data_IF_677897145492
#
_entry.id   IF_677897145492
#
_cell.length_a   1.000
_cell.length_b   1.000
_cell.length_c   1.000
_cell.angle_alpha   90.00
_cell.angle_beta   90.00
_cell.angle_gamma   90.00
#
_symmetry.space_group_name_H-M   'P 1'
#
loop_
_entity.id
_entity.type
_entity.pdbx_description
1 polymer ?
#
# COMPACT_ATOMS: atom_id res chain seq x y z
N UNK A 1 11.06 11.30 30.51
CA UNK A 1 11.07 10.71 29.13
C UNK A 1 10.96 9.54 29.05
N UNK A 2 10.51 8.29 29.14
CA UNK A 2 11.16 6.53 28.67
C UNK A 2 10.96 6.37 27.24
N UNK A 3 12.63 6.83 26.63
CA UNK A 3 12.82 6.58 25.22
C UNK A 3 12.21 5.12 25.04
N UNK A 4 11.72 5.28 23.81
CA UNK A 4 11.17 3.61 23.20
C UNK A 4 12.62 3.27 22.77
N UNK A 5 13.58 2.47 23.31
CA UNK A 5 14.23 1.84 22.50
C UNK A 5 13.40 0.76 21.67
N UNK A 6 14.22 0.77 20.32
CA UNK A 6 13.43 -0.28 19.63
C UNK A 6 14.38 -1.30 19.97
N UNK A 7 13.66 -2.73 20.20
CA UNK A 7 14.25 -4.25 20.34
C UNK A 7 14.44 -4.40 19.06
N UNK A 8 15.85 -4.04 18.31
CA UNK A 8 16.18 -5.07 17.43
C UNK A 8 15.35 -6.31 17.23
N UNK A 9 14.02 -6.98 16.68
CA UNK A 9 13.67 -8.15 16.47
C UNK A 9 15.25 -8.78 16.86
N UNK A 10 15.35 -9.56 17.91
CA UNK A 10 16.42 -10.52 18.08
C UNK A 10 16.07 -11.55 16.91
N UNK A 11 16.73 -11.79 15.72
CA UNK A 11 16.71 -12.38 14.27
C UNK A 11 16.05 -14.06 14.54
N UNK A 12 16.61 -14.14 15.93
CA UNK A 12 16.21 -15.95 16.39
C UNK A 12 15.28 -16.32 16.52
N UNK A 13 13.81 -15.21 15.97
CA UNK A 13 12.30 -15.61 15.94
C UNK A 13 12.01 -15.24 14.77
N UNK A 14 12.42 -15.47 13.62
CA UNK A 14 11.69 -14.76 12.61
C UNK A 14 12.36 -15.69 11.54
N UNK A 15 11.42 -16.21 10.59
CA UNK A 15 11.86 -17.57 9.45
C UNK A 15 11.50 -16.38 8.20
N UNK A 16 12.13 -17.06 7.04
CA UNK A 16 11.94 -16.36 5.55
C UNK A 16 11.69 -17.47 4.96
N UNK A 17 10.38 -16.90 4.31
CA UNK A 17 9.55 -17.46 3.25
C UNK A 17 10.13 -16.66 2.03
N UNK A 18 11.03 -17.65 1.07
CA UNK A 18 11.70 -16.77 -0.24
C UNK A 18 10.84 -17.77 -1.48
N UNK A 19 10.28 -16.85 -2.21
CA UNK A 19 10.12 -17.68 -3.70
C UNK A 19 11.02 -16.46 -4.70
N UNK A 20 11.62 -17.37 -5.55
CA UNK A 20 11.50 -17.05 -7.33
C UNK A 20 9.98 -17.02 -8.17
N UNK A 21 10.10 -15.70 -8.64
CA UNK A 21 9.18 -15.73 -9.96
C UNK A 21 9.62 -14.84 -11.16
N UNK A 22 10.06 -16.07 -11.99
CA UNK A 22 10.82 -15.70 -13.02
C UNK A 22 12.12 -14.18 -13.13
N UNK A 23 12.73 -14.44 -12.21
CA UNK A 23 13.71 -13.22 -11.98
C UNK A 23 13.60 -12.18 -11.23
N UNK A 24 12.18 -12.50 -10.23
CA UNK A 24 12.06 -11.75 -9.15
C UNK A 24 12.03 -12.50 -8.09
N UNK A 25 12.23 -12.15 -6.90
CA UNK A 25 12.34 -12.24 -5.58
C UNK A 25 11.37 -11.79 -4.48
N UNK A 26 10.01 -12.69 -4.17
CA UNK A 26 9.23 -12.54 -2.91
C UNK A 26 10.02 -13.01 -1.89
N UNK A 27 9.84 -12.18 -1.07
CA UNK A 27 10.49 -12.23 0.73
C UNK A 27 9.10 -11.95 1.57
N UNK A 28 9.41 -13.24 2.28
CA UNK A 28 8.13 -12.94 3.77
C UNK A 28 8.96 -13.37 4.89
N UNK A 29 8.97 -11.86 5.89
CA UNK A 29 8.94 -11.89 7.42
C UNK A 29 8.07 -12.80 8.26
N UNK A 30 8.12 -13.98 8.27
CA UNK A 30 7.16 -14.62 9.23
C UNK A 30 7.41 -14.86 10.51
N UNK A 31 6.37 -14.48 11.74
CA UNK A 31 6.42 -15.11 13.01
C UNK A 31 6.73 -16.70 13.14
N UNK A 32 6.63 -16.83 14.52
CA UNK A 32 6.52 -17.98 15.10
C UNK A 32 4.87 -18.96 15.07
N UNK A 33 3.91 -18.32 14.58
CA UNK A 33 1.97 -18.55 14.30
C UNK A 33 2.54 -18.49 12.77
N UNK A 34 3.21 -18.38 11.87
CA UNK A 34 3.36 -18.07 10.55
C UNK A 34 2.15 -17.00 9.95
N UNK A 35 2.52 -15.83 11.09
CA UNK A 35 1.76 -14.55 10.05
C UNK A 35 3.03 -14.00 9.78
N UNK A 36 2.71 -13.29 8.33
CA UNK A 36 3.17 -12.92 7.91
C UNK A 36 3.70 -11.28 8.34
N UNK A 37 4.53 -10.76 8.91
CA UNK A 37 4.87 -9.53 9.26
C UNK A 37 4.73 -8.80 8.62
N UNK A 38 5.67 -8.99 7.65
CA UNK A 38 5.91 -8.37 6.33
C UNK A 38 6.46 -8.71 4.74
N UNK A 39 6.20 -8.14 4.08
CA UNK A 39 6.58 -8.87 2.27
C UNK A 39 7.43 -7.81 1.71
N UNK A 40 8.15 -8.64 0.83
CA UNK A 40 9.19 -7.73 -0.29
C UNK A 40 9.22 -8.17 -1.71
N UNK A 41 9.22 -7.66 -2.50
CA UNK A 41 9.54 -7.57 -3.60
C UNK A 41 10.33 -7.23 -4.57
N UNK A 42 11.51 -7.51 -5.54
CA UNK A 42 12.18 -7.09 -6.24
C UNK A 42 13.31 -7.81 -7.03
N UNK A 43 13.51 -7.63 -8.48
CA UNK A 43 14.83 -8.05 -9.28
C UNK A 43 15.77 -8.38 -8.02
N UNK A 44 16.24 -7.97 -7.39
CA UNK A 44 17.23 -8.09 -6.13
C UNK A 44 16.83 -8.73 -5.01
N UNK A 45 17.55 -10.41 -4.54
CA UNK A 45 16.71 -10.74 -3.50
C UNK A 45 17.65 -9.67 -2.46
N UNK A 46 18.33 -9.37 -2.16
CA UNK A 46 18.61 -8.20 -1.06
C UNK A 46 17.85 -7.31 -0.78
N UNK A 47 17.49 -6.80 -2.19
CA UNK A 47 16.48 -5.44 -2.01
C UNK A 47 14.94 -6.29 -1.55
N UNK A 48 14.45 -7.26 -1.85
CA UNK A 48 13.05 -7.60 -1.83
C UNK A 48 13.63 -7.60 -0.14
N UNK A 49 14.44 -8.70 0.90
CA UNK A 49 14.59 -8.54 1.86
C UNK A 49 14.46 -7.41 2.73
N UNK A 50 15.36 -6.29 2.10
CA UNK A 50 15.27 -5.12 3.00
C UNK A 50 13.83 -4.36 2.98
N UNK A 51 12.82 -4.45 1.66
CA UNK A 51 11.56 -4.09 2.06
C UNK A 51 11.08 -5.05 2.87
N UNK A 52 10.73 -5.87 2.78
CA UNK A 52 10.10 -6.87 4.29
C UNK A 52 10.03 -6.94 5.17
N UNK A 53 12.01 -6.44 5.93
CA UNK A 53 12.07 -6.04 6.90
C UNK A 53 11.80 -4.64 7.20
N UNK A 54 11.57 -3.61 6.19
CA UNK A 54 11.57 -2.37 6.55
C UNK A 54 9.86 -2.21 7.14
N UNK A 55 8.74 -3.26 6.11
CA UNK A 55 7.28 -3.46 6.18
C UNK A 55 7.07 -3.87 8.11
N UNK A 56 7.86 -5.12 8.36
CA UNK A 56 8.12 -5.11 9.68
C UNK A 56 8.31 -4.25 10.57
N UNK A 57 9.23 -3.41 10.74
CA UNK A 57 9.79 -2.58 11.64
C UNK A 57 8.50 -1.15 11.39
N UNK A 58 8.00 -1.55 10.43
CA UNK A 58 7.00 -0.13 10.25
C UNK A 58 5.88 -0.69 10.92
N UNK A 59 5.44 -2.03 11.02
CA UNK A 59 3.90 -2.82 11.70
C UNK A 59 4.33 -2.25 13.48
N UNK A 60 5.60 -2.98 13.80
CA UNK A 60 6.49 -3.26 15.12
C UNK A 60 5.97 -1.81 15.63
N UNK A 61 6.64 -0.49 14.76
CA UNK A 61 7.02 0.80 15.84
C UNK A 61 5.19 1.25 15.82
N UNK A 62 4.94 1.37 14.90
CA UNK A 62 3.21 1.48 14.90
C UNK A 62 2.55 1.14 15.94
N UNK A 63 2.82 -0.22 15.97
CA UNK A 63 2.05 -1.24 17.09
C UNK A 63 2.47 -0.31 18.67
N UNK A 64 3.93 0.29 18.42
CA UNK A 64 4.17 0.41 19.96
C UNK A 64 3.50 1.93 20.10
N UNK A 65 3.56 3.15 18.95
CA UNK A 65 3.17 4.47 18.82
C UNK A 65 1.41 4.24 19.24
N UNK A 66 1.01 3.18 18.81
CA UNK A 66 -0.27 3.31 19.14
C UNK A 66 -0.85 2.68 20.74
N UNK A 67 0.41 1.80 21.56
CA UNK A 67 0.06 1.44 22.79
C UNK A 67 0.26 2.69 23.47
N UNK A 68 0.89 4.08 23.34
CA UNK A 68 1.02 5.61 24.16
C UNK A 68 -0.05 6.46 23.55
N UNK A 69 -1.03 7.22 24.21
CA UNK A 69 -2.50 7.70 24.09
C UNK A 69 -1.42 9.33 23.40
N UNK A 70 -0.44 9.11 23.72
CA UNK A 70 -0.07 11.14 23.70
C UNK A 70 0.43 11.05 22.12
N UNK A 71 0.78 10.54 21.94
CA UNK A 71 1.60 9.76 20.63
C UNK A 71 0.45 8.92 19.61
N UNK A 72 -0.39 8.35 19.76
CA UNK A 72 -1.90 8.51 18.95
C UNK A 72 -1.60 9.49 18.66
N UNK A 73 -2.24 10.39 19.40
CA UNK A 73 -2.44 11.98 18.82
C UNK A 73 -1.72 12.54 17.96
N UNK A 74 -0.31 12.81 17.99
CA UNK A 74 0.48 13.45 17.82
C UNK A 74 0.57 12.61 16.23
N UNK A 75 0.47 11.35 16.23
CA UNK A 75 0.86 10.42 15.11
C UNK A 75 -0.28 10.54 13.85
N UNK A 76 -1.32 11.12 14.13
CA UNK A 76 -2.57 11.39 13.55
C UNK A 76 -3.62 9.83 13.53
N UNK A 77 -2.69 8.89 14.45
CA UNK A 77 -3.95 7.61 14.58
C UNK A 77 -5.32 7.40 15.54
N UNK A 78 -5.45 8.88 16.09
CA UNK A 78 -7.08 8.89 16.51
C UNK A 78 -7.74 9.03 15.24
N UNK A 79 -7.45 9.69 13.84
CA UNK A 79 -7.97 9.89 13.08
C UNK A 79 -7.96 8.63 11.94
N UNK A 80 -7.09 8.01 11.81
CA UNK A 80 -6.91 6.51 10.99
C UNK A 80 -5.76 5.80 11.62
N UNK A 81 -6.32 4.57 12.76
CA UNK A 81 -5.60 3.78 13.56
C UNK A 81 -4.72 2.84 12.23
N UNK A 82 -4.48 2.70 11.05
CA UNK A 82 -3.91 1.96 10.49
C UNK A 82 -2.52 2.46 9.73
N UNK A 83 -1.85 1.66 9.46
CA UNK A 83 -0.09 1.95 9.25
C UNK A 83 -0.39 3.22 7.46
N UNK A 84 -1.27 3.03 7.25
CA UNK A 84 -1.36 4.20 5.98
C UNK A 84 -0.73 5.23 6.13
N UNK A 85 0.18 5.66 5.47
CA UNK A 85 1.10 6.71 5.00
C UNK A 85 1.93 7.10 5.95
N UNK A 86 2.73 5.70 6.57
CA UNK A 86 3.67 5.78 7.20
C UNK A 86 5.37 5.15 6.17
N UNK A 87 6.26 5.67 6.75
CA UNK A 87 7.21 4.68 6.02
C UNK A 87 8.09 4.45 7.26
N UNK A 88 9.06 3.45 6.98
CA UNK A 88 10.48 3.34 7.86
C UNK A 88 11.62 2.88 7.35
N UNK A 89 12.68 3.48 7.50
CA UNK A 89 13.96 3.03 7.05
C UNK A 89 15.32 4.09 7.38
N UNK A 90 16.63 3.60 6.59
CA UNK A 90 17.49 4.30 7.62
C UNK A 90 18.44 5.44 6.96
N UNK A 91 17.07 6.24 5.88
CA UNK A 91 17.50 7.31 5.36
C UNK A 91 16.29 7.77 5.79
N UNK A 92 16.71 9.21 6.44
CA UNK A 92 15.70 10.24 6.89
C UNK A 92 14.92 10.57 5.33
N UNK A 93 15.34 11.72 4.15
CA UNK A 93 14.88 12.18 2.98
C UNK A 93 14.69 11.20 2.24
N UNK A 94 14.69 9.53 2.10
CA UNK A 94 13.78 8.58 1.62
C UNK A 94 12.63 8.47 2.06
N UNK A 95 12.22 7.99 3.83
CA UNK A 95 11.74 7.66 4.32
C UNK A 95 10.25 8.53 4.54
N UNK A 96 10.78 10.11 4.47
CA UNK A 96 9.69 10.90 4.32
C UNK A 96 9.16 11.10 2.94
N UNK A 97 10.18 11.15 1.62
CA UNK A 97 9.69 10.53 0.20
C UNK A 97 8.62 9.76 0.17
N UNK A 98 8.89 8.58 0.91
CA UNK A 98 8.12 7.37 1.06
C UNK A 98 6.70 7.41 1.71
N UNK A 99 6.53 8.20 2.90
CA UNK A 99 5.70 8.50 3.49
C UNK A 99 4.55 9.49 2.78
N UNK A 100 5.41 10.31 2.27
CA UNK A 100 4.62 11.10 1.44
C UNK A 100 3.78 10.67 0.27
N UNK A 101 4.55 9.86 -0.59
CA UNK A 101 3.95 8.98 -1.68
C UNK A 101 2.62 7.99 -1.67
N UNK A 102 3.34 7.55 -0.56
CA UNK A 102 2.19 6.67 0.26
C UNK A 102 0.95 7.42 0.77
N UNK A 103 1.31 8.40 1.70
CA UNK A 103 0.22 9.39 1.57
C UNK A 103 -0.70 9.88 0.54
N UNK A 104 -0.22 9.98 -0.38
CA UNK A 104 -0.72 10.49 -1.95
C UNK A 104 -1.56 9.46 -2.49
N UNK A 105 -1.35 8.56 -2.46
CA UNK A 105 -1.98 7.03 -2.89
C UNK A 105 -3.25 7.21 -2.00
N UNK A 106 -3.19 7.49 -1.05
CA UNK A 106 -4.06 6.84 0.04
C UNK A 106 -5.41 8.04 -0.04
N UNK A 107 -5.00 9.28 -0.26
CA UNK A 107 -5.40 10.16 -0.72
C UNK A 107 -6.26 10.07 -2.22
N UNK A 108 -5.55 9.48 -3.32
CA UNK A 108 -5.80 9.51 -4.87
C UNK A 108 -6.94 8.43 -4.57
N UNK A 109 -6.57 7.55 -3.93
CA UNK A 109 -7.57 6.77 -3.56
C UNK A 109 -8.69 6.94 -3.19
N UNK A 110 -9.32 7.96 -1.93
CA UNK A 110 -9.91 8.28 -1.85
C UNK A 110 -11.15 8.82 -2.53
N UNK A 111 -10.57 10.13 -3.49
CA UNK A 111 -10.45 11.32 -4.03
C UNK A 111 -11.36 10.10 -5.62
N UNK A 112 -10.69 9.58 -6.01
CA UNK A 112 -11.83 7.74 -6.23
C UNK A 112 -12.47 7.36 -6.17
N UNK A 113 -12.95 6.78 -5.38
CA UNK A 113 -13.85 5.92 -4.57
C UNK A 113 -14.96 6.65 -3.89
N UNK A 114 -14.49 7.26 -2.79
CA UNK A 114 -15.32 8.43 -1.92
C UNK A 114 -15.39 9.67 -3.00
N UNK A 115 -15.04 10.22 -3.26
CA UNK A 115 -15.33 11.47 -3.88
C UNK A 115 -16.04 11.41 -5.55
N UNK A 116 -16.10 10.01 -5.69
CA UNK A 116 -16.27 9.96 -7.27
C UNK A 116 -15.59 10.83 -8.46
N UNK A 117 -14.38 10.99 -8.03
CA UNK A 117 -13.21 11.95 -9.17
C UNK A 117 -12.94 10.25 -10.01
N UNK A 118 -13.03 10.75 -11.35
CA UNK A 118 -12.63 9.80 -12.37
C UNK A 118 -11.02 9.79 -12.78
N UNK A 119 -10.50 8.59 -12.50
CA UNK A 119 -8.90 8.57 -13.30
C UNK A 119 -9.46 7.94 -14.15
N UNK A 120 -8.11 8.20 -15.25
CA UNK A 120 -7.74 7.83 -16.41
C UNK A 120 -7.55 6.44 -16.45
N UNK A 121 -8.53 5.33 -17.42
CA UNK A 121 -7.83 4.13 -18.19
C UNK A 121 -7.24 4.26 -18.78
N UNK A 122 -5.94 3.39 -19.43
CA UNK A 122 -4.75 2.83 -19.80
C UNK A 122 -4.93 1.94 -20.36
N UNK A 123 -4.91 2.00 -21.89
CA UNK A 123 -4.77 0.78 -22.66
C UNK A 123 -3.44 0.77 -23.27
N UNK A 124 -2.66 0.20 -22.34
CA UNK A 124 -0.93 -0.18 -22.60
C UNK A 124 -1.11 -1.66 -22.58
N UNK A 125 -0.36 -2.61 -23.25
CA UNK A 125 0.12 -4.12 -23.19
C UNK A 125 1.24 -4.12 -22.14
N UNK A 126 1.03 -5.02 -21.74
CA UNK A 126 1.78 -5.51 -20.48
C UNK A 126 3.14 -6.56 -20.96
N UNK A 127 4.13 -6.30 -22.03
CA UNK A 127 4.85 -6.85 -22.68
C UNK A 127 6.26 -7.70 -21.99
N UNK A 128 6.13 -7.07 -20.68
CA UNK A 128 7.38 -7.46 -20.21
C UNK A 128 7.65 -9.30 -19.32
N UNK A 129 8.44 -10.23 -19.41
CA UNK A 129 8.39 -11.22 -18.75
C UNK A 129 7.76 -11.25 -17.44
N UNK A 130 8.18 -10.19 -16.83
CA UNK A 130 7.51 -10.14 -15.16
C UNK A 130 5.76 -9.54 -15.31
N UNK A 131 5.58 -8.52 -16.07
CA UNK A 131 4.15 -8.87 -16.59
C UNK A 131 3.11 -9.74 -17.24
N UNK A 132 4.12 -10.19 -17.93
CA UNK A 132 3.14 -11.41 -18.40
C UNK A 132 2.61 -12.27 -17.03
N UNK A 133 4.49 -12.83 -16.43
CA UNK A 133 4.10 -14.09 -15.17
C UNK A 133 3.03 -13.21 -14.43
N UNK A 134 3.02 -11.97 -13.99
CA UNK A 134 2.21 -11.65 -12.65
C UNK A 134 0.64 -11.52 -13.59
N UNK A 135 0.25 -11.51 -14.27
CA UNK A 135 -0.65 -11.05 -15.22
C UNK A 135 -1.66 -12.33 -15.68
N UNK A 136 -0.92 -13.33 -15.39
CA UNK A 136 -1.61 -14.93 -15.90
C UNK A 136 -2.36 -15.66 -15.16
N UNK A 137 -2.66 -15.01 -13.63
CA UNK A 137 -4.03 -15.14 -12.49
C UNK A 137 -5.00 -14.75 -12.90
N UNK A 138 -4.97 -13.62 -14.01
CA UNK A 138 -5.84 -12.69 -14.35
C UNK A 138 -6.73 -12.99 -15.86
N UNK A 139 -8.29 -13.15 -15.40
CA UNK A 139 -8.79 -14.03 -17.49
C UNK A 139 -8.90 -12.29 -18.05
N UNK A 140 -8.53 -11.24 -17.18
CA UNK A 140 -8.06 -9.35 -17.79
C UNK A 140 -7.90 -9.01 -16.75
N UNK A 141 -7.44 -7.08 -17.34
CA UNK A 141 -6.99 -6.47 -16.68
C UNK A 141 -7.25 -4.73 -16.61
N UNK A 142 -7.77 -4.01 -15.69
CA UNK A 142 -7.62 -2.42 -15.88
C UNK A 142 -6.51 -1.79 -15.74
N UNK A 143 -5.99 -1.37 -15.96
CA UNK A 143 -5.35 0.06 -15.43
C UNK A 143 -5.79 1.40 -15.38
N UNK A 144 -5.61 2.16 -14.26
CA UNK A 144 -6.02 3.69 -14.07
C UNK A 144 -4.59 4.04 -13.69
N UNK A 145 -4.53 5.51 -14.58
CA UNK A 145 -3.46 6.27 -13.58
C UNK A 145 -4.06 8.03 -13.79
N UNK A 146 -3.06 8.28 -12.74
CA UNK A 146 -2.58 9.91 -12.26
C UNK A 146 -1.43 10.28 -12.04
N UNK A 147 -1.01 11.51 -12.52
CA UNK A 147 0.19 12.11 -12.27
C UNK A 147 -0.97 13.36 -11.16
N UNK A 148 -0.01 12.94 -10.24
CA UNK A 148 -0.85 13.94 -8.77
C UNK A 148 0.30 15.21 -8.51
N UNK A 149 0.14 16.58 -8.67
CA UNK A 149 1.17 17.36 -8.55
C UNK A 149 0.91 17.64 -7.03
N UNK A 150 2.30 17.42 -6.24
CA UNK A 150 2.32 18.15 -4.43
C UNK A 150 3.16 18.83 -4.23
N UNK A 151 3.03 19.94 -3.46
CA UNK A 151 3.81 20.88 -3.04
C UNK A 151 4.42 20.59 -1.87
N UNK A 152 5.87 20.32 -1.85
CA UNK A 152 6.59 19.73 -0.79
C UNK A 152 8.05 20.55 -0.46
N UNK A 153 8.90 21.27 0.40
CA UNK A 153 10.02 21.62 0.33
C UNK A 153 9.95 22.56 -0.34
N UNK A 154 8.90 23.72 -1.10
CA UNK A 154 9.49 24.67 -1.77
C UNK A 154 9.36 24.12 -3.45
N UNK A 155 9.04 22.81 -3.69
CA UNK A 155 8.89 21.92 -5.05
C UNK A 155 7.84 20.98 -5.36
N UNK A 156 7.75 21.12 -6.39
CA UNK A 156 6.48 20.12 -7.00
C UNK A 156 6.78 19.25 -7.35
N UNK A 157 6.41 17.82 -6.81
CA UNK A 157 6.49 16.62 -6.97
C UNK A 157 5.71 15.92 -7.61
N UNK A 158 6.10 15.57 -8.93
CA UNK A 158 4.99 14.64 -9.42
C UNK A 158 4.70 13.47 -9.41
N UNK A 159 3.87 12.80 -8.42
CA UNK A 159 3.90 11.49 -8.32
C UNK A 159 2.91 11.14 -8.94
N UNK A 160 3.17 9.62 -9.58
CA UNK A 160 2.79 8.71 -10.59
C UNK A 160 1.98 7.78 -9.63
N UNK A 161 1.00 7.74 -10.05
CA UNK A 161 -0.34 6.58 -8.99
C UNK A 161 -0.99 5.89 -9.94
N UNK A 162 -0.82 4.56 -10.00
CA UNK A 162 -1.29 3.46 -10.58
C UNK A 162 -2.27 2.71 -9.94
N UNK A 163 -3.21 2.43 -10.59
CA UNK A 163 -4.34 1.05 -9.92
C UNK A 163 -4.48 0.17 -10.72
N UNK A 164 -3.94 -1.04 -10.53
CA UNK A 164 -4.13 -1.85 -11.24
C UNK A 164 -4.96 -3.73 -10.69
N UNK A 165 -5.99 -3.43 -11.69
CA UNK A 165 -6.74 -4.04 -11.19
C UNK A 165 -6.90 -5.47 -12.48
N UNK A 166 -6.70 -6.52 -11.84
CA UNK A 166 -6.63 -7.91 -12.11
C UNK A 166 -8.29 -8.40 -12.09
N UNK A 167 -8.83 -8.77 -13.31
CA UNK A 167 -9.99 -9.34 -12.99
C UNK A 167 -10.46 -11.02 -13.36
N UNK A 168 -11.07 -12.20 -12.39
CA UNK A 168 -11.28 -13.35 -12.87
C UNK A 168 -12.92 -13.30 -13.38
N UNK A 169 -13.28 -14.48 -13.05
CA UNK A 169 -14.52 -14.65 -13.79
C UNK A 169 -15.40 -14.19 -12.51
N UNK A 170 -15.19 -14.17 -11.76
CA UNK A 170 -16.23 -13.89 -10.06
C UNK A 170 -16.17 -12.71 -9.72
N UNK A 171 -14.28 -12.27 -9.85
CA UNK A 171 -14.51 -11.06 -8.82
C UNK A 171 -13.05 -9.76 -9.67
N UNK A 172 -12.26 -9.65 -8.20
CA UNK A 172 -11.70 -8.59 -9.09
C UNK A 172 -9.95 -8.54 -7.59
N UNK A 173 -9.07 -8.55 -7.98
CA UNK A 173 -8.09 -8.27 -7.36
C UNK A 173 -7.14 -6.33 -7.63
N UNK A 174 -7.71 -5.95 -6.50
CA UNK A 174 -6.66 -3.98 -6.48
C UNK A 174 -5.50 -4.63 -6.45
N UNK A 175 -4.65 -3.47 -7.13
CA UNK A 175 -2.76 -3.24 -6.02
C UNK A 175 -2.99 -1.89 -6.78
N UNK A 176 -1.88 -1.08 -5.80
CA UNK A 176 -2.12 0.24 -6.12
C UNK A 176 -0.17 0.05 -5.26
N UNK A 177 -0.25 1.57 -6.86
CA UNK A 177 1.18 1.68 -7.00
C UNK A 177 1.29 3.44 -6.78
N UNK A 178 2.50 4.03 -6.07
CA UNK A 178 3.16 5.37 -6.18
C UNK A 178 4.23 5.67 -5.89
N UNK A 179 4.47 6.04 -6.99
CA UNK A 179 6.28 6.76 -7.10
C UNK A 179 6.10 8.06 -8.37
N UNK A 180 7.36 8.15 -8.09
CA UNK A 180 8.22 8.99 -8.89
C UNK A 180 7.74 8.48 -10.49
N UNK A 181 8.60 7.63 -10.96
CA UNK A 181 8.24 6.97 -12.10
C UNK A 181 7.01 5.37 -12.27
N UNK A 182 6.70 6.18 -13.72
CA UNK A 182 5.28 5.61 -13.85
C UNK A 182 5.40 3.92 -13.78
N UNK A 183 6.61 3.66 -14.25
CA UNK A 183 6.94 2.00 -14.67
C UNK A 183 7.22 1.39 -12.97
N UNK A 184 7.63 1.99 -12.31
CA UNK A 184 7.49 1.26 -10.75
C UNK A 184 6.43 1.33 -10.04
N UNK A 185 5.55 2.72 -9.88
CA UNK A 185 4.10 2.52 -9.88
C UNK A 185 3.46 0.85 -10.25
N UNK A 186 3.38 1.32 -11.50
CA UNK A 186 2.53 0.05 -12.36
C UNK A 186 3.40 -1.59 -11.96
N UNK A 187 4.58 -1.57 -11.58
CA UNK A 187 5.08 -2.84 -11.01
C UNK A 187 4.46 -3.20 -9.67
N UNK A 188 4.62 -1.88 -8.83
CA UNK A 188 4.38 -2.03 -7.71
C UNK A 188 2.98 -2.42 -7.90
N UNK A 189 1.56 -1.97 -8.16
CA UNK A 189 0.03 -2.09 -8.51
C UNK A 189 0.10 -3.80 -8.70
N UNK A 190 1.00 -3.92 -9.83
CA UNK A 190 0.79 -5.50 -10.27
C UNK A 190 0.95 -6.60 -9.03
N UNK A 191 2.17 -6.47 -8.37
CA UNK A 191 2.60 -7.32 -7.37
C UNK A 191 1.28 -6.83 -6.26
N UNK A 192 1.06 -6.11 -5.91
CA UNK A 192 -0.05 -5.96 -4.47
C UNK A 192 -1.15 -6.40 -5.14
N UNK A 193 -1.47 -6.23 -6.72
CA UNK A 193 -3.04 -7.03 -6.85
C UNK A 193 -2.45 -9.02 -6.76
N UNK A 194 -1.49 -9.42 -7.21
CA UNK A 194 -1.82 -10.68 -7.38
C UNK A 194 -0.83 -11.21 -6.05
N UNK A 195 -0.45 -10.09 -5.07
CA UNK A 195 -0.50 -10.57 -3.19
C UNK A 195 -1.69 -10.67 -3.31
N UNK A 196 -2.62 -9.68 -3.66
CA UNK A 196 -4.67 -9.82 -2.86
C UNK A 196 -4.92 -11.07 -3.60
N UNK A 197 -4.53 -11.75 -4.94
CA UNK A 197 -5.30 -12.99 -5.11
C UNK A 197 -4.15 -13.96 -4.15
N UNK A 198 -3.25 -14.19 -4.29
CA UNK A 198 -3.06 -15.48 -3.46
C UNK A 198 -3.30 -15.56 -1.94
N UNK A 199 -3.14 -14.14 -1.49
CA UNK A 199 -4.15 -13.97 0.31
C UNK A 199 -5.70 -14.49 0.06
N UNK A 200 -6.54 -14.48 -1.02
CA UNK A 200 -7.80 -14.70 -1.27
C UNK A 200 -7.56 -16.31 -1.44
N UNK A 201 -7.25 -16.75 -2.17
CA UNK A 201 -6.67 -18.54 -2.74
C UNK A 201 -6.37 -19.26 -1.35
N UNK A 202 -5.53 -18.58 -0.71
CA UNK A 202 -4.68 -19.19 1.02
C UNK A 202 -5.27 -19.28 2.09
N UNK A 203 -6.20 -18.06 2.12
CA UNK A 203 -6.87 -17.50 3.67
C UNK A 203 -8.53 -17.76 3.65
N UNK A 204 -8.81 -18.73 4.42
CA UNK A 204 -10.09 -18.92 4.50
C UNK A 204 -10.57 -18.41 5.67
N UNK A 205 -11.52 -17.65 5.71
CA UNK A 205 -11.89 -16.91 7.36
C UNK A 205 -11.65 -16.15 8.30
N UNK A 206 -10.92 -14.78 7.28
CA UNK A 206 -10.48 -14.56 8.51
C UNK A 206 -11.39 -12.99 7.80
N UNK A 207 -12.34 -12.27 8.86
CA UNK A 207 -13.29 -11.71 8.68
C UNK A 207 -12.72 -9.74 9.00
N UNK A 208 -11.49 -9.47 9.13
CA UNK A 208 -10.79 -8.65 9.50
C UNK A 208 -10.04 -7.81 8.50
N UNK A 209 -10.43 -6.50 8.54
CA UNK A 209 -9.79 -5.91 7.75
C UNK A 209 -8.26 -5.89 7.23
N UNK A 210 -7.82 -6.32 6.06
CA UNK A 210 -8.48 -5.74 4.53
C UNK A 210 -8.46 -7.09 4.39
N UNK A 211 -8.54 -8.37 4.44
CA UNK A 211 -9.04 -9.63 4.36
C UNK A 211 -10.41 -10.03 4.43
N UNK A 212 -11.53 -9.17 5.05
CA UNK A 212 -13.06 -9.38 4.12
C UNK A 212 -13.55 -8.58 2.98
N UNK A 213 -12.63 -7.42 2.62
CA UNK A 213 -12.78 -6.70 1.95
C UNK A 213 -12.19 -7.57 0.34
N UNK A 214 -11.05 -7.56 0.52
CA UNK A 214 -10.23 -8.56 -0.56
C UNK A 214 -11.39 -9.73 -0.76
N UNK A 215 -11.83 -10.48 0.23
CA UNK A 215 -12.88 -11.58 -0.10
C UNK A 215 -14.09 -11.37 -0.98
N UNK A 216 -14.51 -10.08 -0.20
CA UNK A 216 -15.95 -9.53 -1.11
C UNK A 216 -15.94 -9.60 -2.33
N UNK A 217 -15.12 -8.61 -2.94
CA UNK A 217 -14.60 -8.16 -4.04
C UNK A 217 -14.01 -9.27 -4.71
N UNK A 218 -13.39 -10.24 -4.41
CA UNK A 218 -13.18 -11.90 -5.21
C UNK A 218 -14.01 -12.63 -5.76
N UNK A 219 -15.33 -12.08 -5.10
CA UNK A 219 -16.79 -13.19 -5.36
C UNK A 219 -17.89 -12.33 -5.70
N UNK A 220 -17.76 -10.41 -5.59
CA UNK A 220 -18.38 -9.16 -6.20
C UNK A 220 -18.00 -8.90 -7.51
N UNK A 221 -17.69 -9.24 -8.80
CA UNK A 221 -17.68 -8.23 -9.94
C UNK A 221 -18.28 -7.51 -10.10
N UNK A 222 -19.78 -7.87 -10.04
CA UNK A 222 -20.60 -6.42 -10.18
C UNK A 222 -20.89 -5.36 -9.28
N UNK A 223 -20.34 -5.26 -8.03
CA UNK A 223 -19.93 -4.52 -7.19
C UNK A 223 -18.83 -3.78 -7.56
N UNK A 224 -18.07 -4.54 -7.77
CA UNK A 224 -16.73 -3.62 -8.01
C UNK A 224 -16.70 -2.63 -9.22
N UNK A 225 -17.66 -3.40 -10.15
CA UNK A 225 -17.74 -2.83 -11.70
C UNK A 225 -18.75 -1.25 -11.22
N UNK A 226 -19.57 -1.42 -10.31
CA UNK A 226 -20.54 -0.51 -9.73
C UNK A 226 -19.52 0.93 -9.34
N UNK A 227 -18.95 0.02 -8.59
CA UNK A 227 -17.66 1.33 -7.53
C UNK A 227 -17.10 2.14 -8.36
N UNK A 228 -16.28 1.26 -9.86
CA UNK A 228 -14.94 1.96 -10.42
C UNK A 228 -15.97 2.77 -11.48
N UNK A 229 -17.48 2.73 -12.04
CA UNK A 229 -17.84 2.93 -13.17
C UNK A 229 -18.77 4.68 -12.75
N UNK A 230 -18.87 4.74 -10.96
CA UNK A 230 -19.80 5.51 -10.70
C UNK A 230 -19.45 7.21 -10.73
N UNK A 231 -18.20 7.18 -11.29
CA UNK A 231 -17.23 8.47 -11.33
C UNK A 231 -17.97 8.94 -12.69
N UNK A 232 -18.61 10.76 -12.11
CA UNK A 232 -18.75 11.64 -12.95
C UNK A 232 -18.08 12.78 -12.85
N UNK A 233 -17.03 12.97 -11.75
CA UNK A 233 -16.52 14.23 -11.54
C UNK A 233 -14.98 14.40 -12.19
N UNK A 234 -14.36 15.18 -12.47
CA UNK A 234 -12.77 15.29 -13.28
C UNK A 234 -12.60 16.79 -12.51
N UNK A 235 -12.63 17.38 -11.85
CA UNK A 235 -11.97 18.15 -10.96
C UNK A 235 -11.05 18.13 -9.72
N UNK A 236 -9.70 17.97 -9.79
CA UNK A 236 -8.83 16.92 -9.27
C UNK A 236 -8.66 17.95 -8.01
N UNK A 237 -8.52 18.23 -7.28
CA UNK A 237 -7.85 19.36 -6.08
C UNK A 237 -6.01 18.96 -6.35
N UNK A 238 -5.57 19.86 -5.68
CA UNK A 238 -4.29 19.77 -5.45
C UNK A 238 -4.24 19.41 -3.72
N UNK A 239 -3.18 17.90 -3.45
CA UNK A 239 -3.39 17.29 -2.30
C UNK A 239 -2.66 18.16 -1.20
N UNK A 240 -3.46 18.93 -0.13
CA UNK A 240 -2.80 19.88 1.27
C UNK A 240 -2.40 18.27 2.03
N UNK A 241 -1.06 18.53 2.38
CA UNK A 241 -0.07 18.47 3.37
C UNK A 241 -0.77 18.39 4.67
N UNK A 242 -1.52 17.93 5.27
CA UNK A 242 -2.48 17.91 6.77
C UNK A 242 -1.44 17.39 8.09
N UNK A 243 -0.53 16.41 8.26
CA UNK A 243 -0.39 15.69 8.33
C UNK A 243 1.37 15.64 8.22
N UNK A 244 2.94 15.72 8.61
CA UNK A 244 3.77 15.33 8.27
C UNK A 244 4.21 15.31 9.67
N UNK A 245 4.50 14.15 9.98
CA UNK A 245 5.42 13.56 11.46
C UNK A 245 6.51 12.37 11.29
N UNK A 246 7.72 13.39 11.77
CA UNK A 246 8.52 12.80 11.68
C UNK A 246 9.55 12.20 13.13
N UNK A 247 10.17 11.10 13.14
CA UNK A 247 10.61 10.80 14.50
C UNK A 247 11.81 9.47 14.12
N UNK A 248 12.64 9.68 15.11
CA UNK A 248 13.94 8.44 15.11
C UNK A 248 13.66 7.65 15.86
N UNK A 249 13.85 6.40 15.71
CA UNK A 249 14.08 5.04 16.53
C UNK A 249 15.65 4.28 16.31
N UNK A 250 15.92 4.72 17.19
CA UNK A 250 17.50 3.75 17.06
C UNK A 250 18.64 4.52 15.61
N UNK A 251 18.67 3.31 14.76
CA UNK A 251 18.98 3.57 13.47
C UNK A 251 17.95 3.57 12.24
N UNK A 252 16.80 3.83 12.75
CA UNK A 252 15.49 4.04 11.99
C UNK A 252 14.96 5.55 11.78
N UNK A 253 14.52 5.81 10.89
CA UNK A 253 13.53 6.96 10.51
C UNK A 253 12.22 6.17 10.18
N UNK A 254 11.14 7.18 10.98
CA UNK A 254 9.79 6.76 10.69
C UNK A 254 9.16 8.18 10.14
N UNK A 255 8.37 8.05 9.34
CA UNK A 255 7.83 9.37 8.86
C UNK A 255 6.08 8.75 8.42
N UNK A 256 5.31 9.97 8.90
CA UNK A 256 3.92 9.55 8.14
C UNK A 256 3.69 11.14 7.68
N UNK A 257 2.97 10.87 6.58
CA UNK A 257 1.88 12.25 5.91
C UNK A 257 0.34 11.68 5.98
N UNK A 258 0.27 12.44 6.23
CA UNK A 258 -1.96 12.64 5.95
C UNK A 258 -2.26 13.78 5.43
N UNK A 259 -3.14 13.10 3.99
CA UNK A 259 -3.50 14.43 3.20
C UNK A 259 -4.36 14.75 3.57
N UNK A 260 -5.13 15.84 3.36
CA UNK A 260 -6.80 16.60 3.44
C UNK A 260 -7.30 16.20 2.51
N UNK A 261 -8.55 15.29 3.36
CA UNK A 261 -10.04 14.99 1.97
C UNK A 261 -9.47 13.24 1.82
N UNK A 262 -8.52 12.64 2.77
CA UNK A 262 -7.90 11.14 2.82
C UNK A 262 -9.29 10.55 3.82
N UNK A 263 -10.06 9.33 3.03
CA UNK A 263 -10.83 8.91 3.85
C UNK A 263 -9.84 7.52 4.42
N UNK A 264 -9.81 7.10 5.77
CA UNK A 264 -9.24 6.38 6.38
C UNK A 264 -9.82 4.54 5.78
N UNK A 265 -9.09 3.93 5.19
CA UNK A 265 -9.99 2.70 4.80
C UNK A 265 -10.18 1.52 5.61
N UNK A 266 -9.98 1.59 6.56
CA UNK A 266 -10.69 1.04 7.97
C UNK A 266 -12.43 0.93 7.87
N UNK A 267 -12.46 2.78 7.43
CA UNK A 267 -13.41 2.81 7.83
C UNK A 267 -14.77 2.40 6.43
N UNK A 268 -15.66 2.73 6.53
CA UNK A 268 -16.77 2.42 5.71
C UNK A 268 -17.65 0.64 5.58
N UNK A 269 -18.25 0.17 4.49
CA UNK A 269 -18.73 -0.69 4.97
C UNK A 269 -18.25 -2.34 3.45
N UNK A 270 -18.08 -3.13 3.90
CA UNK A 270 -16.85 -4.14 3.23
C UNK A 270 -17.42 -4.15 1.76
N UNK A 271 -18.41 -2.87 1.19
CA UNK A 271 -18.50 -3.16 -0.41
C UNK A 271 -17.97 -1.62 -0.72
N UNK A 272 -17.27 -0.45 0.57
CA UNK A 272 -16.46 0.30 0.28
C UNK A 272 -15.07 -0.27 -1.05
N UNK A 273 -14.91 -0.43 -2.04
CA UNK A 273 -13.84 -0.35 -3.22
C UNK A 273 -12.39 -0.65 -2.99
N UNK A 274 -12.22 -0.07 -1.40
CA UNK A 274 -10.44 0.04 -0.88
C UNK A 274 -10.50 -0.60 0.21
N UNK A 275 -9.06 -1.98 -0.15
CA UNK A 275 -8.83 -2.58 1.32
C UNK A 275 -7.25 -2.72 1.11
#
# INVERSE_FOLDING_TARGET
MRSIKAISLKSESLFWEMSEVSGYWHVNCIDKKFDVGGSGFSVLKETAKKKSFSELNERFLVTQIKSIDCKKKEWGLHFDNSCSGFAVGYSKSKTILRAILEGCERWTLSQWIDYKISLRELKIKLDSPMHQELTKFFSGYSIFFKTIPIYFAERILKAQVVVFLGWTEKGVFAGYGTKLIFEEALDHALVEAVRNFLIYENQQGNDQFPYDRIRFFAENKPAAKAAIHEHNRQHWKMPALNLLKIDRFDDLWIARAIFDGWEPWQKGSVSRFLY
#
